data_IF_414150758709
#
_entry.id   IF_414150758709
#
_cell.length_a   1.000
_cell.length_b   1.000
_cell.length_c   1.000
_cell.angle_alpha   90.00
_cell.angle_beta   90.00
_cell.angle_gamma   90.00
#
_symmetry.space_group_name_H-M   'P 1'
#
loop_
_entity.id
_entity.type
_entity.pdbx_description
1 polymer ?
#
# COMPACT_ATOMS: atom_id res chain seq x y z
N UNK A 1 3.08 11.90 26.73
CA UNK A 1 2.32 11.97 25.18
C UNK A 1 2.92 10.28 24.97
N UNK A 2 1.98 9.37 25.25
CA UNK A 2 1.76 8.08 25.06
C UNK A 2 2.94 7.55 23.88
N UNK A 3 4.13 6.81 24.20
CA UNK A 3 4.80 6.48 22.91
C UNK A 3 3.69 5.82 21.86
N UNK A 4 4.08 5.54 20.44
CA UNK A 4 3.52 5.74 19.13
C UNK A 4 3.96 4.07 19.27
N UNK A 5 2.77 3.57 19.15
CA UNK A 5 2.59 2.06 19.20
C UNK A 5 2.41 1.38 17.35
N UNK A 6 3.70 0.56 17.13
CA UNK A 6 3.85 -0.03 16.00
C UNK A 6 3.41 -1.48 15.71
N UNK A 7 2.81 -1.86 16.75
CA UNK A 7 1.95 -3.25 16.89
C UNK A 7 1.40 -3.92 15.59
N UNK A 8 0.36 -2.72 15.59
CA UNK A 8 -0.64 -3.29 14.61
C UNK A 8 -0.16 -3.49 13.32
N UNK A 9 0.96 -2.17 12.81
CA UNK A 9 1.39 -2.08 11.44
C UNK A 9 2.44 -2.96 10.91
N UNK A 10 3.15 -3.65 12.02
CA UNK A 10 3.98 -4.54 11.99
C UNK A 10 2.90 -5.81 12.21
N UNK A 11 2.07 -5.98 12.52
CA UNK A 11 1.34 -6.99 12.07
C UNK A 11 0.62 -7.44 11.03
N UNK A 12 0.10 -6.52 10.33
CA UNK A 12 -0.84 -6.03 8.93
C UNK A 12 0.86 -6.36 7.76
N UNK A 13 1.60 -5.46 8.58
CA UNK A 13 2.63 -6.27 7.07
C UNK A 13 3.10 -7.63 6.89
N UNK A 14 3.01 -8.37 8.47
CA UNK A 14 3.14 -9.48 8.63
C UNK A 14 2.61 -10.43 7.56
N UNK A 15 1.73 -10.15 7.52
CA UNK A 15 0.59 -10.86 7.00
C UNK A 15 0.55 -10.88 5.52
N UNK A 16 1.03 -9.25 4.77
CA UNK A 16 0.87 -9.32 3.48
C UNK A 16 1.66 -10.17 2.32
N UNK A 17 1.03 -10.96 1.49
CA UNK A 17 2.18 -12.04 0.76
C UNK A 17 3.37 -11.50 0.59
N UNK A 18 3.70 -11.00 -0.15
CA UNK A 18 5.08 -10.31 -0.49
C UNK A 18 5.79 -9.65 0.13
N UNK A 19 5.74 -9.53 1.39
CA UNK A 19 6.21 -8.71 2.47
C UNK A 19 6.54 -10.04 3.68
N UNK A 20 5.85 -9.93 4.36
CA UNK A 20 5.89 -10.90 5.70
C UNK A 20 6.94 -10.21 6.52
N UNK A 21 6.74 -10.91 7.90
CA UNK A 21 7.50 -10.70 8.76
C UNK A 21 9.15 -10.84 8.98
N UNK A 22 9.49 -11.34 8.34
CA UNK A 22 10.94 -12.00 7.64
C UNK A 22 11.49 -10.33 6.93
N UNK A 23 10.30 -9.87 5.96
CA UNK A 23 11.18 -8.82 5.12
C UNK A 23 10.56 -7.28 5.88
N UNK A 24 10.22 -7.25 7.71
CA UNK A 24 10.13 -6.19 8.20
C UNK A 24 11.47 -5.88 8.86
N UNK A 25 12.33 -4.42 8.14
CA UNK A 25 13.60 -4.14 8.62
C UNK A 25 13.73 -3.35 9.82
N UNK A 26 12.82 -2.54 10.33
CA UNK A 26 13.22 -1.56 11.41
C UNK A 26 11.97 -0.82 11.38
N UNK A 27 11.62 0.15 12.53
CA UNK A 27 11.15 1.50 12.40
C UNK A 27 11.38 2.38 13.71
N UNK A 28 10.97 3.49 13.59
CA UNK A 28 11.07 4.56 14.81
C UNK A 28 10.12 5.61 14.60
N UNK A 29 10.40 6.70 15.46
CA UNK A 29 10.00 7.76 15.87
C UNK A 29 11.23 8.77 15.92
N UNK A 30 11.25 10.24 15.73
CA UNK A 30 12.38 11.11 15.86
C UNK A 30 11.98 11.76 17.41
N UNK A 31 11.31 10.87 18.20
CA UNK A 31 10.98 11.39 19.47
C UNK A 31 10.10 12.58 19.54
N UNK A 32 9.28 13.43 18.37
CA UNK A 32 8.29 13.93 18.43
C UNK A 32 7.06 13.60 18.04
N UNK A 33 7.47 13.95 16.51
CA UNK A 33 5.64 13.84 15.57
C UNK A 33 6.09 13.18 14.49
N UNK A 34 7.71 12.64 14.28
CA UNK A 34 8.10 11.60 13.14
C UNK A 34 7.96 10.25 13.12
N UNK A 35 7.92 9.65 12.57
CA UNK A 35 7.43 8.25 12.16
C UNK A 35 7.93 7.55 10.96
N UNK A 36 8.72 6.70 11.01
CA UNK A 36 9.40 5.49 9.50
C UNK A 36 8.76 4.36 10.07
N UNK A 37 8.51 3.84 8.75
CA UNK A 37 8.34 2.22 8.59
C UNK A 37 9.03 1.32 7.78
N UNK A 38 10.13 1.02 8.33
CA UNK A 38 11.04 0.48 6.98
C UNK A 38 10.61 -1.50 6.61
N UNK A 39 10.45 -1.31 5.38
CA UNK A 39 10.14 -3.19 4.94
C UNK A 39 10.85 -3.20 4.04
N UNK A 40 11.15 -4.71 3.08
CA UNK A 40 11.45 -4.98 1.77
C UNK A 40 10.34 -5.18 1.46
N UNK A 41 10.13 -5.52 -0.05
CA UNK A 41 8.67 -6.16 -0.73
C UNK A 41 9.83 -7.72 -1.70
N UNK A 42 9.36 -8.49 -1.38
CA UNK A 42 9.89 -9.72 -2.54
C UNK A 42 9.77 -9.40 -3.72
N UNK A 43 10.20 -8.89 -4.28
CA UNK A 43 10.25 -8.41 -6.51
C UNK A 43 10.12 -9.43 -6.84
N UNK A 44 10.71 -10.78 -6.52
CA UNK A 44 10.35 -11.99 -7.58
C UNK A 44 8.61 -12.83 -6.50
N UNK A 45 8.52 -12.03 -5.92
CA UNK A 45 6.88 -12.86 -5.35
C UNK A 45 5.49 -12.21 -6.73
N UNK A 46 5.04 -13.32 -7.16
CA UNK A 46 3.70 -12.52 -8.05
C UNK A 46 3.52 -11.57 -7.81
N UNK A 47 2.83 -11.12 -6.74
CA UNK A 47 2.20 -10.33 -6.30
C UNK A 47 3.23 -8.48 -5.97
N UNK A 48 4.64 -9.08 -5.83
CA UNK A 48 5.25 -7.61 -5.34
C UNK A 48 4.91 -6.41 -6.08
N UNK A 49 4.80 -6.29 -7.46
CA UNK A 49 4.30 -4.80 -8.03
C UNK A 49 2.81 -4.44 -7.56
N UNK A 50 1.69 -5.59 -7.70
CA UNK A 50 0.50 -5.18 -7.14
C UNK A 50 0.81 -4.43 -5.40
N UNK A 51 1.22 -5.19 -4.80
CA UNK A 51 1.87 -4.93 -3.46
C UNK A 51 2.31 -2.84 -3.74
N UNK A 52 3.33 -3.00 -4.67
CA UNK A 52 3.82 -1.31 -4.66
C UNK A 52 3.01 -0.39 -4.95
N UNK A 53 1.77 -0.58 -6.09
CA UNK A 53 0.94 0.04 -6.94
C UNK A 53 0.02 0.55 -5.92
N UNK A 54 -1.33 -0.79 -4.92
CA UNK A 54 -1.44 -0.19 -3.92
C UNK A 54 -1.03 0.11 -3.00
N UNK A 55 -0.49 -0.07 -2.43
CA UNK A 55 0.45 0.94 -1.11
C UNK A 55 0.44 2.35 -2.10
N UNK A 56 0.76 2.28 -2.80
CA UNK A 56 1.48 3.59 -3.86
C UNK A 56 -0.04 4.45 -3.35
N UNK A 57 -1.05 3.75 -3.80
CA UNK A 57 -2.44 4.48 -4.19
C UNK A 57 -3.25 4.90 -2.90
N UNK A 58 -2.71 3.73 -1.79
CA UNK A 58 -3.34 4.22 -0.29
C UNK A 58 -2.86 5.09 0.27
N UNK A 59 -1.08 4.77 0.48
CA UNK A 59 0.17 5.86 1.25
C UNK A 59 0.34 7.15 0.63
N UNK A 60 0.56 7.15 -0.70
CA UNK A 60 0.46 8.19 -1.38
C UNK A 60 -0.71 9.12 -1.83
N UNK A 61 -1.80 8.72 -2.55
CA UNK A 61 -2.89 9.55 -3.40
C UNK A 61 -4.21 8.48 -3.18
N UNK A 62 -5.06 8.64 -2.63
CA UNK A 62 -5.86 7.71 -2.48
C UNK A 62 -7.34 8.59 -3.44
N UNK A 63 -6.73 9.79 -3.91
CA UNK A 63 -7.66 10.27 -4.89
C UNK A 63 -6.88 11.21 -5.56
N UNK A 64 -6.81 11.50 -6.83
CA UNK A 64 -6.32 12.75 -8.19
C UNK A 64 -6.10 13.90 -6.80
N UNK A 65 -6.75 13.96 -5.90
CA UNK A 65 -6.66 15.48 -5.10
C UNK A 65 -6.82 15.45 -3.53
N UNK A 66 -6.83 13.56 -3.60
CA UNK A 66 -6.84 13.62 -1.72
C UNK A 66 -5.47 12.84 -1.79
N UNK A 67 -4.35 13.28 -0.61
CA UNK A 67 -3.26 13.06 -0.56
C UNK A 67 -3.09 12.87 1.04
N UNK A 68 -2.91 12.02 1.47
CA UNK A 68 -2.90 11.26 3.36
C UNK A 68 -1.24 12.26 3.61
N UNK A 69 -0.94 12.45 4.63
CA UNK A 69 0.17 12.96 5.36
C UNK A 69 1.42 12.11 5.33
N UNK A 70 1.44 11.16 4.75
CA UNK A 70 2.26 10.03 4.66
C UNK A 70 3.10 9.95 3.49
N UNK A 71 4.25 9.38 3.14
CA UNK A 71 4.72 9.48 1.79
C UNK A 71 5.43 7.87 1.97
N UNK A 72 5.20 6.46 1.08
CA UNK A 72 5.79 5.44 0.27
C UNK A 72 6.93 5.63 -0.56
N UNK A 73 7.81 5.31 0.19
CA UNK A 73 9.36 5.91 -0.84
C UNK A 73 10.30 4.92 -1.35
N UNK A 74 10.55 4.43 -2.38
CA UNK A 74 11.87 2.92 -2.67
C UNK A 74 13.15 3.69 -1.60
N UNK A 75 13.76 3.03 -1.15
CA UNK A 75 14.86 3.22 -0.42
C UNK A 75 15.77 2.20 -0.62
N UNK A 76 17.34 2.60 -1.50
CA UNK A 76 18.22 1.76 -1.09
C UNK A 76 19.54 2.44 -0.40
N UNK A 77 20.85 1.35 -0.56
CA UNK A 77 21.73 1.45 0.52
C UNK A 77 22.61 2.50 -0.58
N UNK A 78 23.90 2.67 0.20
CA UNK A 78 24.67 3.92 -0.94
C UNK A 78 25.20 2.76 -1.84
N UNK A 79 25.50 3.17 -3.13
CA UNK A 79 25.54 2.50 -4.20
C UNK A 79 27.03 1.66 -4.23
N UNK A 80 27.87 2.12 -3.49
CA UNK A 80 29.05 1.24 -3.38
C UNK A 80 28.59 -0.48 -2.61
N UNK A 81 27.28 -0.33 -1.89
CA UNK A 81 26.80 -1.78 -1.04
C UNK A 81 25.72 -2.05 -1.86
N UNK A 82 25.42 -1.55 -3.01
CA UNK A 82 24.40 -2.00 -3.86
C UNK A 82 24.62 -3.17 -4.56
N UNK A 83 23.79 -4.04 -4.88
CA UNK A 83 23.91 -5.50 -5.86
C UNK A 83 22.44 -5.24 -6.26
N UNK A 84 21.82 -6.58 -6.42
CA UNK A 84 21.08 -6.62 -7.26
C UNK A 84 19.54 -6.28 -6.31
N UNK A 85 18.54 -5.80 -7.10
CA UNK A 85 17.20 -5.10 -6.53
C UNK A 85 16.76 -6.19 -5.39
N UNK A 86 16.46 -7.13 -5.63
CA UNK A 86 15.94 -8.46 -4.48
C UNK A 86 17.08 -8.12 -2.98
N UNK A 87 18.16 -7.99 -3.06
CA UNK A 87 18.99 -8.26 -1.90
C UNK A 87 18.72 -6.91 -0.92
N UNK A 88 18.68 -5.47 -1.57
CA UNK A 88 19.11 -3.84 -1.37
C UNK A 88 17.64 -2.99 -1.43
N UNK A 89 16.48 -3.84 -2.13
CA UNK A 89 15.40 -2.62 -2.60
C UNK A 89 14.71 -2.77 -1.43
N UNK A 90 14.44 -1.28 -0.77
CA UNK A 90 13.57 -1.49 0.73
C UNK A 90 12.61 -0.34 0.04
N UNK A 91 11.46 -0.23 1.09
CA UNK A 91 10.48 0.97 1.01
C UNK A 91 10.78 1.20 2.34
N UNK A 92 10.41 2.53 2.75
CA UNK A 92 9.73 3.22 3.71
C UNK A 92 8.72 3.60 3.77
N UNK A 93 7.72 3.68 4.77
CA UNK A 93 6.55 4.73 5.64
C UNK A 93 6.74 5.75 5.95
N UNK A 94 6.45 6.84 5.70
CA UNK A 94 6.79 7.92 6.71
C UNK A 94 6.01 8.74 6.97
N UNK A 95 5.78 9.55 7.85
CA UNK A 95 4.81 10.21 8.13
C UNK A 95 5.15 11.48 9.39
N UNK A 96 5.41 13.27 9.28
CA UNK A 96 5.57 14.03 10.09
C UNK A 96 4.81 14.36 10.52
N UNK A 97 3.52 14.24 10.64
CA UNK A 97 1.93 14.70 11.24
C UNK A 97 1.36 14.11 12.60
N UNK A 98 1.53 15.27 13.61
CA UNK A 98 1.59 14.77 14.84
C UNK A 98 0.17 14.12 15.35
N UNK A 99 -0.65 14.19 14.64
CA UNK A 99 -1.89 13.68 14.47
C UNK A 99 -2.60 12.88 13.64
N UNK A 100 -1.58 12.04 13.12
CA UNK A 100 -1.19 10.70 12.28
C UNK A 100 -0.43 9.81 12.75
N UNK A 101 -0.59 9.00 13.50
CA UNK A 101 -0.01 8.00 14.29
C UNK A 101 0.22 6.56 13.38
N UNK A 102 1.11 5.83 13.66
CA UNK A 102 0.82 4.64 13.18
C UNK A 102 0.29 3.39 12.34
N UNK A 103 -1.04 3.45 14.05
CA UNK A 103 -2.51 2.88 14.11
C UNK A 103 -3.20 3.32 13.44
N UNK A 104 -3.64 5.24 12.95
CA UNK A 104 -4.23 5.41 11.85
C UNK A 104 -3.83 4.89 10.99
N UNK A 105 -3.15 4.96 10.25
CA UNK A 105 -3.10 4.13 8.65
C UNK A 105 -3.23 2.48 8.66
N UNK A 106 -3.12 1.97 9.67
CA UNK A 106 -3.61 0.42 9.61
C UNK A 106 -5.38 0.37 8.98
N UNK A 107 -6.02 1.62 9.63
CA UNK A 107 -7.37 1.93 9.51
C UNK A 107 -7.65 1.97 8.10
N UNK A 108 -6.98 3.28 7.40
CA UNK A 108 -6.77 3.26 6.07
C UNK A 108 -6.44 2.18 4.60
N UNK A 109 -5.50 1.36 5.56
CA UNK A 109 -4.78 0.19 4.95
C UNK A 109 -5.86 -0.94 4.67
N UNK A 110 -6.33 -0.94 6.28
CA UNK A 110 -7.83 -2.43 6.13
C UNK A 110 -8.73 -2.14 5.47
N UNK A 111 -9.48 0.03 5.41
CA UNK A 111 -10.45 -0.10 4.42
C UNK A 111 -10.47 -0.49 3.20
N UNK A 112 -8.92 -0.43 2.47
CA UNK A 112 -8.65 0.11 1.08
C UNK A 112 -8.02 -1.44 0.34
N UNK A 113 -7.03 -1.89 1.46
CA UNK A 113 -6.16 -3.30 0.81
C UNK A 113 -7.51 -4.43 0.81
N UNK A 114 -7.41 -5.81 0.11
CA UNK A 114 -7.74 -7.00 0.26
C UNK A 114 -8.12 -7.25 1.67
N UNK A 115 -9.20 -8.05 1.76
CA UNK A 115 -9.56 -8.62 2.90
C UNK A 115 -10.07 -9.75 2.62
N UNK A 116 -9.39 -10.82 3.41
CA UNK A 116 -8.08 -10.97 4.38
C UNK A 116 -7.10 -10.38 3.70
N UNK A 117 -5.80 -9.61 4.28
CA UNK A 117 -4.55 -9.27 3.44
C UNK A 117 -4.05 -10.29 3.07
N UNK A 118 -3.84 -11.42 3.84
CA UNK A 118 -3.12 -12.72 3.78
C UNK A 118 -3.69 -13.25 2.53
N UNK A 119 -4.65 -13.32 2.17
CA UNK A 119 -5.64 -14.06 1.22
C UNK A 119 -4.94 -13.47 -0.40
N UNK A 120 -3.77 -13.85 -1.03
CA UNK A 120 -2.58 -14.02 -2.35
C UNK A 120 -4.06 -13.71 -3.66
N UNK A 121 -5.25 -14.93 -3.51
CA UNK A 121 -6.08 -14.91 -4.43
C UNK A 121 -7.28 -13.44 -4.15
N UNK A 122 -7.14 -12.60 -3.26
CA UNK A 122 -8.08 -11.04 -3.39
C UNK A 122 -7.14 -10.27 -3.65
N UNK A 123 -5.43 -9.98 -3.65
CA UNK A 123 -5.08 -9.19 -4.20
C UNK A 123 -5.37 -9.21 -5.66
N UNK A 124 -5.08 -10.74 -6.25
CA UNK A 124 -5.31 -10.53 -7.85
C UNK A 124 -6.31 -9.58 -8.53
N UNK A 125 -5.94 -8.66 -9.34
CA UNK A 125 -6.68 -7.80 -10.12
C UNK A 125 -7.37 -8.69 -11.66
N UNK A 126 -8.86 -8.62 -11.64
CA UNK A 126 -9.20 -9.35 -12.76
C UNK A 126 -8.98 -8.57 -13.99
N UNK A 127 -8.01 -8.87 -14.41
CA UNK A 127 -7.30 -7.94 -15.47
C UNK A 127 -8.05 -8.88 -17.20
N UNK A 128 -8.53 -9.78 -16.60
CA UNK A 128 -9.08 -10.79 -18.22
C UNK A 128 -10.77 -10.49 -18.13
N UNK A 129 -10.49 -9.20 -18.90
CA UNK A 129 -11.68 -8.79 -19.81
C UNK A 129 -12.32 -9.19 -20.58
N UNK A 130 -12.27 -10.78 -21.12
CA UNK A 130 -12.93 -11.86 -21.52
C UNK A 130 -14.63 -11.86 -20.76
N UNK A 131 -14.79 -11.72 -19.94
CA UNK A 131 -15.95 -11.58 -19.23
C UNK A 131 -16.36 -10.43 -19.64
N UNK A 132 -16.21 -9.12 -19.95
CA UNK A 132 -16.76 -7.83 -20.16
C UNK A 132 -17.44 -8.19 -21.75
N UNK A 133 -16.31 -8.49 -22.51
CA UNK A 133 -16.42 -8.64 -24.35
C UNK A 133 -17.80 -10.15 -23.73
N UNK A 134 -18.64 -10.94 -23.07
CA UNK A 134 -19.44 -11.42 -23.26
C UNK A 134 -20.68 -10.76 -22.50
N UNK A 135 -20.66 -9.69 -21.93
CA UNK A 135 -21.65 -8.92 -21.68
C UNK A 135 -22.62 -8.63 -22.36
N UNK A 136 -23.90 -8.45 -22.30
CA UNK A 136 -24.18 -7.08 -23.34
C UNK A 136 -24.52 -5.29 -22.52
N UNK A 137 -24.30 -4.77 -24.05
CA UNK A 137 -24.31 -3.40 -23.45
C UNK A 137 -25.38 -3.06 -22.51
N UNK A 138 -26.22 -3.69 -22.12
CA UNK A 138 -27.11 -3.16 -21.11
C UNK A 138 -26.67 -3.27 -19.78
N UNK A 139 -26.01 -4.76 -19.46
CA UNK A 139 -25.19 -5.08 -18.43
C UNK A 139 -23.95 -3.95 -18.01
N UNK A 140 -23.25 -3.69 -18.93
CA UNK A 140 -22.38 -3.00 -19.77
C UNK A 140 -22.64 -1.45 -18.67
N UNK A 141 -23.61 -0.70 -18.95
CA UNK A 141 -24.50 0.19 -18.37
C UNK A 141 -24.57 0.27 -17.55
N UNK A 142 -24.51 -0.85 -16.74
CA UNK A 142 -25.27 -0.93 -14.97
C UNK A 142 -23.73 -0.83 -14.42
N UNK A 143 -22.86 -0.62 -14.87
CA UNK A 143 -21.09 -0.74 -14.14
C UNK A 143 -20.60 0.48 -14.13
N UNK A 144 -20.72 1.23 -15.43
CA UNK A 144 -20.49 2.19 -15.44
C UNK A 144 -21.93 3.51 -14.60
N UNK A 145 -21.18 4.60 -13.79
CA UNK A 145 -22.01 5.05 -13.25
C UNK A 145 -22.19 5.79 -14.07
N UNK A 146 -23.99 6.81 -14.47
CA UNK A 146 -24.74 7.69 -14.99
C UNK A 146 -23.33 8.97 -15.51
N UNK A 147 -22.79 9.19 -16.38
CA UNK A 147 -22.31 10.49 -16.81
C UNK A 147 -22.98 11.48 -15.73
N UNK A 148 -22.17 12.42 -14.83
CA UNK A 148 -23.13 13.07 -14.29
C UNK A 148 -23.51 14.49 -15.64
N UNK A 149 -24.62 14.80 -15.43
CA UNK A 149 -25.28 15.59 -16.03
C UNK A 149 -24.56 16.92 -16.14
N UNK A 150 -24.11 17.55 -17.70
CA UNK A 150 -23.91 19.05 -17.89
C UNK A 150 -24.70 19.85 -16.83
N UNK A 151 -23.56 20.24 -16.13
CA UNK A 151 -24.56 21.69 -15.00
C UNK A 151 -24.27 22.41 -16.43
N UNK A 152 -25.39 23.33 -16.52
CA UNK A 152 -26.16 24.55 -17.28
C UNK A 152 -25.69 25.93 -16.33
#
# INVERSE_FOLDING_TARGET
MSELSFDRLHQFFSKVPSIQEALIDSYGTDGKNAWWFKFQINVDHPLAWQTVQELGHVLNYISKNERLPTQFLPVSPPPYMNGEAKQFLSWVIQCNHADFPPDVICDWLEARLPQPVEDADKWKIKTDIKELDQMSDKDLDTLVPPNPDPKN
#
